data_IF_005435595854
#
_entry.id   IF_005435595854
#
_cell.length_a   1.000
_cell.length_b   1.000
_cell.length_c   1.000
_cell.angle_alpha   90.00
_cell.angle_beta   90.00
_cell.angle_gamma   90.00
#
_symmetry.space_group_name_H-M   'P 1'
#
loop_
_entity.id
_entity.type
_entity.pdbx_description
1 polymer ?
#
# COMPACT_ATOMS: atom_id res chain seq x y z
N UNK A 1 5.51 4.46 14.54
CA UNK A 1 6.61 4.82 13.96
C UNK A 1 6.74 6.44 13.81
N UNK A 2 7.93 6.81 14.93
CA UNK A 2 8.13 8.69 14.93
C UNK A 2 9.33 9.20 14.34
N UNK A 3 9.03 9.77 13.95
CA UNK A 3 10.13 10.01 12.34
C UNK A 3 10.63 11.77 13.29
N UNK A 4 11.62 12.14 14.27
CA UNK A 4 11.70 13.05 14.45
C UNK A 4 12.03 14.16 14.21
N UNK A 5 12.24 14.18 12.97
CA UNK A 5 12.74 15.45 11.82
C UNK A 5 12.11 16.28 10.94
N UNK A 6 10.66 15.25 10.52
CA UNK A 6 9.36 15.47 9.90
C UNK A 6 8.43 15.80 10.29
N UNK A 7 7.96 17.10 10.99
CA UNK A 7 6.73 17.49 11.59
C UNK A 7 5.54 18.26 10.74
N UNK A 8 4.71 17.36 10.53
CA UNK A 8 3.97 17.90 9.39
C UNK A 8 2.70 18.72 9.84
N UNK A 9 2.73 18.43 11.43
CA UNK A 9 1.65 19.34 12.30
C UNK A 9 0.15 17.96 12.40
N UNK A 10 0.37 16.63 11.71
CA UNK A 10 -0.57 15.82 11.76
C UNK A 10 -0.55 14.82 12.70
N UNK A 11 -1.48 14.02 13.18
CA UNK A 11 -1.24 13.15 14.32
C UNK A 11 -2.28 12.13 13.19
N UNK A 12 -1.33 11.04 12.61
CA UNK A 12 -1.87 9.70 11.78
C UNK A 12 -1.69 8.60 13.01
N UNK A 13 -3.04 7.62 13.04
CA UNK A 13 -3.07 6.89 13.19
C UNK A 13 -3.65 5.43 12.02
N UNK A 14 -2.64 4.91 11.44
CA UNK A 14 -3.17 3.83 10.48
C UNK A 14 -3.74 2.33 10.95
N UNK A 15 -5.23 1.85 10.56
CA UNK A 15 -5.35 0.80 11.16
C UNK A 15 -5.38 -0.12 10.13
N UNK A 16 -3.55 -1.09 10.10
CA UNK A 16 -3.93 -1.96 8.86
C UNK A 16 -3.51 -3.40 9.27
N UNK A 17 -3.31 -4.10 7.99
CA UNK A 17 -3.18 -5.57 8.16
C UNK A 17 -1.01 -5.51 7.91
N UNK A 18 -0.21 -5.95 9.01
CA UNK A 18 1.05 -5.27 8.55
C UNK A 18 1.15 -5.91 6.98
N UNK A 19 1.02 -7.57 7.04
CA UNK A 19 1.38 -8.13 5.43
C UNK A 19 0.61 -7.76 4.00
N UNK A 20 -0.44 -6.84 4.33
CA UNK A 20 -1.66 -6.55 3.79
C UNK A 20 -0.95 -5.80 2.22
N UNK A 21 -0.67 -6.22 1.03
CA UNK A 21 -0.26 -4.68 -0.55
C UNK A 21 -0.54 -3.31 0.11
N UNK A 22 -1.74 -3.50 0.43
CA UNK A 22 -2.46 -2.52 0.20
C UNK A 22 -2.01 -1.55 1.47
N UNK A 23 -1.82 -1.60 2.23
CA UNK A 23 -1.31 -1.36 3.78
C UNK A 23 0.18 -0.64 3.48
N UNK A 24 0.80 -2.03 3.22
CA UNK A 24 2.63 -2.00 2.67
C UNK A 24 2.52 -0.69 2.19
N UNK A 25 1.84 -0.56 0.95
CA UNK A 25 1.78 0.25 0.31
C UNK A 25 1.13 2.07 0.30
N UNK A 26 0.62 1.99 1.68
CA UNK A 26 0.52 3.22 2.48
C UNK A 26 1.72 3.53 3.14
N UNK A 27 2.23 2.42 3.85
CA UNK A 27 2.99 2.54 4.81
C UNK A 27 4.83 3.17 3.87
N UNK A 28 4.78 2.63 2.57
CA UNK A 28 5.66 2.82 1.80
C UNK A 28 5.89 4.44 1.93
N UNK A 29 4.81 4.88 1.48
CA UNK A 29 4.31 6.65 1.38
C UNK A 29 4.60 7.56 3.03
N UNK A 30 4.18 6.80 4.10
CA UNK A 30 4.32 7.20 4.97
C UNK A 30 6.09 7.59 5.44
N UNK A 31 6.30 6.12 5.07
CA UNK A 31 7.41 6.00 5.50
C UNK A 31 8.45 6.78 4.40
N UNK A 32 8.61 6.99 3.20
CA UNK A 32 8.82 7.70 2.24
C UNK A 32 9.46 9.11 2.57
N UNK A 33 8.69 9.87 2.81
CA UNK A 33 7.85 11.05 2.83
C UNK A 33 8.28 11.41 4.69
N UNK A 34 8.22 10.33 5.73
CA UNK A 34 9.23 10.75 6.97
C UNK A 34 7.64 11.43 8.04
N UNK A 35 6.70 11.27 7.48
CA UNK A 35 5.31 11.25 8.49
C UNK A 35 5.56 10.34 9.74
N UNK A 36 5.33 10.90 10.77
CA UNK A 36 4.82 10.30 12.17
C UNK A 36 3.73 9.63 12.71
N UNK A 37 3.51 8.57 12.72
CA UNK A 37 2.36 7.68 12.67
C UNK A 37 2.46 6.45 13.06
N UNK A 38 0.88 6.51 14.11
CA UNK A 38 0.76 5.11 15.01
C UNK A 38 0.23 4.01 13.98
N UNK A 39 0.27 3.12 15.02
CA UNK A 39 -0.39 1.60 14.02
C UNK A 39 -1.21 0.83 14.93
N UNK A 40 -2.48 1.00 14.16
CA UNK A 40 -3.18 -0.37 14.89
C UNK A 40 -3.10 -1.53 13.92
N UNK A 41 -3.00 -2.78 14.31
CA UNK A 41 -2.87 -3.98 14.00
C UNK A 41 -4.56 -4.67 14.13
N UNK A 42 -5.05 -4.67 12.92
CA UNK A 42 -6.61 -5.02 13.05
C UNK A 42 -6.21 -6.67 13.35
N UNK A 43 -7.31 -7.30 13.78
CA UNK A 43 -7.67 -8.40 14.29
C UNK A 43 -8.11 -9.15 12.31
N UNK A 44 -7.56 -9.68 11.56
CA UNK A 44 -8.32 -9.97 10.25
C UNK A 44 -9.41 -10.88 10.20
N UNK A 45 -9.63 -11.70 11.37
CA UNK A 45 -10.88 -12.40 11.73
C UNK A 45 -12.16 -12.03 12.16
N UNK A 46 -12.37 -10.80 13.39
CA UNK A 46 -13.29 -10.68 14.10
C UNK A 46 -13.09 -9.30 13.87
N UNK A 47 -12.05 -8.67 13.41
CA UNK A 47 -11.67 -6.48 12.72
C UNK A 47 -12.63 -6.09 14.01
N UNK A 48 -11.90 -6.55 15.40
CA UNK A 48 -12.38 -5.42 16.49
C UNK A 48 -11.90 -4.01 16.31
N UNK A 49 -11.06 -4.07 16.26
CA UNK A 49 -10.55 -2.80 15.87
C UNK A 49 -10.62 -1.35 15.11
N UNK A 50 -11.53 -1.48 14.17
CA UNK A 50 -12.13 -1.62 13.02
C UNK A 50 -14.13 -1.37 13.07
N UNK A 51 -14.27 -1.72 14.28
CA UNK A 51 -15.94 -1.74 14.56
C UNK A 51 -16.82 -0.80 14.53
N UNK A 52 -15.85 0.58 14.92
CA UNK A 52 -16.60 1.85 15.14
C UNK A 52 -16.98 2.43 13.83
N UNK A 53 -15.72 2.06 12.68
CA UNK A 53 -15.96 2.66 11.34
C UNK A 53 -16.88 1.87 10.24
N UNK A 54 -17.86 2.25 9.16
CA UNK A 54 -18.52 1.91 8.23
C UNK A 54 -17.91 1.44 7.68
N UNK A 55 -16.29 1.64 7.20
CA UNK A 55 -15.64 1.47 6.21
C UNK A 55 -14.71 -0.24 6.57
N UNK A 56 -15.43 -1.53 6.33
CA UNK A 56 -14.95 -2.49 6.92
C UNK A 56 -13.70 -3.13 6.32
N UNK A 57 -12.94 -2.39 5.64
CA UNK A 57 -11.49 -2.53 4.99
C UNK A 57 -10.21 -1.97 5.14
N UNK A 58 -9.18 -2.50 5.16
CA UNK A 58 -8.04 -1.80 5.35
C UNK A 58 -6.73 -1.09 4.61
N UNK A 59 -6.37 -0.36 4.53
CA UNK A 59 -5.88 0.51 5.63
C UNK A 59 -6.77 1.64 5.81
N UNK A 60 -6.87 2.02 7.17
CA UNK A 60 -8.11 2.67 7.19
C UNK A 60 -6.79 3.94 7.70
N UNK A 61 -6.45 5.74 7.51
CA UNK A 61 -5.55 6.57 8.12
C UNK A 61 -6.59 7.61 8.92
N UNK A 62 -6.59 7.64 10.34
CA UNK A 62 -7.50 8.31 11.19
C UNK A 62 -6.16 9.80 11.50
N UNK A 63 -6.93 10.78 10.77
CA UNK A 63 -5.99 12.42 11.12
C UNK A 63 -6.85 12.68 12.07
N UNK A 64 -6.02 12.94 13.60
CA UNK A 64 -6.55 13.62 14.83
C UNK A 64 -6.48 14.95 14.60
N UNK A 65 -7.38 15.62 15.44
CA UNK A 65 -7.74 16.91 15.46
C UNK A 65 -7.74 18.21 14.18
N UNK A 66 -8.41 16.85 13.20
CA UNK A 66 -8.62 17.29 11.79
C UNK A 66 -10.22 17.22 12.10
N UNK A 67 -10.88 17.83 11.02
CA UNK A 67 -12.36 17.59 10.71
C UNK A 67 -13.63 18.36 12.53
N UNK A 68 -14.72 18.72 12.08
CA UNK A 68 -15.44 19.03 12.57
C UNK A 68 -15.61 18.26 14.00
N UNK A 69 -15.87 17.14 14.20
CA UNK A 69 -15.67 15.84 15.02
C UNK A 69 -14.43 15.65 15.65
N UNK A 70 -13.18 16.16 15.52
CA UNK A 70 -11.82 16.32 16.06
C UNK A 70 -11.39 15.25 15.32
N UNK A 71 -11.69 14.18 14.51
CA UNK A 71 -11.28 13.44 13.62
C UNK A 71 -11.56 13.43 12.25
N UNK A 72 -10.45 13.12 11.03
CA UNK A 72 -10.67 13.39 9.42
C UNK A 72 -10.40 11.51 9.36
N UNK A 73 -11.64 10.46 9.05
CA UNK A 73 -11.03 9.51 8.52
C UNK A 73 -11.14 9.13 6.67
N UNK A 74 -9.80 8.99 6.89
CA UNK A 74 -9.37 8.57 5.07
C UNK A 74 -9.32 6.98 4.78
N UNK A 75 -10.02 6.84 3.59
CA UNK A 75 -10.16 5.20 3.15
C UNK A 75 -10.05 4.75 1.95
N UNK A 76 -9.30 3.90 1.56
CA UNK A 76 -8.80 3.74 0.53
C UNK A 76 -7.24 3.84 0.16
N UNK A 77 -6.24 3.04 0.15
CA UNK A 77 -4.92 3.40 0.23
C UNK A 77 -4.77 4.44 -1.02
N UNK A 78 -5.24 4.42 -1.97
CA UNK A 78 -4.45 5.33 -3.14
C UNK A 78 -5.31 6.58 -2.81
N UNK A 79 -6.33 6.56 -2.32
CA UNK A 79 -6.87 7.68 -2.35
C UNK A 79 -6.51 8.72 -1.04
N UNK A 80 -5.92 7.92 0.01
CA UNK A 80 -4.89 8.47 1.28
C UNK A 80 -3.84 8.75 1.19
N UNK A 81 -3.12 8.11 -0.40
CA UNK A 81 -1.58 8.64 -0.35
C UNK A 81 -2.00 9.63 -1.67
N UNK A 82 -2.90 9.77 -2.38
CA UNK A 82 -2.94 10.83 -3.22
C UNK A 82 -3.69 12.06 -2.21
N UNK A 83 -4.12 12.35 -1.23
CA UNK A 83 -4.80 13.24 -0.31
C UNK A 83 -3.28 13.86 0.03
N UNK A 84 -2.44 13.06 0.74
CA UNK A 84 -1.41 13.06 1.95
C UNK A 84 -0.52 13.76 0.47
N UNK A 85 -0.22 13.48 -0.61
CA UNK A 85 0.44 13.81 -1.54
C UNK A 85 0.18 15.19 -1.98
N UNK A 86 -1.06 15.49 -2.56
CA UNK A 86 -1.52 16.94 -2.79
C UNK A 86 -1.45 17.70 -1.53
N UNK A 87 -1.51 17.19 0.00
CA UNK A 87 -1.10 18.21 1.27
C UNK A 87 0.17 18.57 1.40
N UNK A 88 1.47 17.43 0.66
CA UNK A 88 2.34 18.10 1.01
C UNK A 88 2.94 18.73 -0.21
N UNK A 89 2.10 18.52 -1.79
CA UNK A 89 2.43 19.97 -2.81
C UNK A 89 1.79 21.04 -2.12
N UNK A 90 0.76 21.35 -1.16
CA UNK A 90 0.39 22.86 -1.16
C UNK A 90 -0.44 22.43 0.02
N UNK A 91 0.44 22.50 1.17
CA UNK A 91 0.28 22.81 2.74
C UNK A 91 -0.82 23.77 2.66
N UNK A 92 -1.06 24.63 2.18
CA UNK A 92 -1.94 25.49 2.45
C UNK A 92 -3.59 25.24 2.44
N UNK A 93 -3.79 24.24 1.95
CA UNK A 93 -5.48 23.46 1.99
C UNK A 93 -5.21 22.37 3.00
N UNK A 94 -6.50 22.37 3.47
CA UNK A 94 -6.69 21.58 4.69
C UNK A 94 -6.90 19.95 3.96
N UNK A 95 -6.71 18.93 4.97
CA UNK A 95 -6.74 17.38 4.51
C UNK A 95 -8.16 17.36 4.49
N UNK A 96 -9.32 18.04 4.60
CA UNK A 96 -10.48 18.03 4.66
C UNK A 96 -11.03 18.46 3.62
N UNK A 97 -10.75 19.58 3.13
CA UNK A 97 -11.37 20.14 1.33
C UNK A 97 -10.19 19.07 0.47
N UNK A 98 -8.88 18.50 0.64
CA UNK A 98 -8.58 18.09 -0.33
C UNK A 98 -9.23 16.43 -0.30
N UNK A 99 -9.84 15.85 0.89
CA UNK A 99 -10.48 14.75 1.09
C UNK A 99 -12.27 14.62 0.13
N UNK A 100 -12.63 16.04 0.35
CA UNK A 100 -13.65 16.32 -0.89
C UNK A 100 -13.81 16.21 -1.90
N UNK A 101 -12.55 16.08 -2.67
CA UNK A 101 -12.34 15.57 -4.14
C UNK A 101 -12.26 14.41 -4.50
N UNK A 102 -12.41 13.46 -3.46
CA UNK A 102 -12.09 12.10 -4.00
C UNK A 102 -13.46 11.54 -3.15
N UNK A 103 -14.63 11.64 -3.94
CA UNK A 103 -16.05 11.17 -3.10
C UNK A 103 -16.04 9.58 -3.72
N UNK A 104 -17.07 8.86 -2.58
CA UNK A 104 -17.19 7.53 -2.75
C UNK A 104 -18.33 7.72 -3.32
N UNK A 105 -18.06 6.52 -3.87
CA UNK A 105 -19.68 6.04 -5.22
C UNK A 105 -19.74 4.94 -4.60
N UNK A 106 -21.18 4.92 -4.17
CA UNK A 106 -21.66 3.59 -3.79
C UNK A 106 -22.48 2.21 -5.15
N UNK A 107 -21.89 1.18 -5.54
CA UNK A 107 -22.46 0.45 -6.51
C UNK A 107 -22.41 -0.79 -5.74
N UNK A 108 -23.14 -1.66 -7.36
CA UNK A 108 -23.42 -3.13 -6.99
C UNK A 108 -22.35 -3.83 -7.99
N UNK A 109 -22.07 -5.25 -7.59
CA UNK A 109 -21.13 -5.87 -8.45
C UNK A 109 -22.06 -6.79 -9.25
N UNK A 110 -21.82 -7.47 -10.50
CA UNK A 110 -22.80 -8.16 -11.08
C UNK A 110 -23.76 -9.34 -10.09
N UNK A 111 -23.06 -9.20 -8.58
CA UNK A 111 -23.66 -10.83 -7.73
C UNK A 111 -24.68 -9.96 -7.06
N UNK A 112 -24.99 -8.45 -6.68
CA UNK A 112 -25.46 -7.42 -6.32
C UNK A 112 -24.74 -7.28 -4.71
N UNK A 113 -23.34 -7.65 -4.85
CA UNK A 113 -22.58 -6.98 -3.46
C UNK A 113 -22.48 -6.17 -3.75
N UNK A 114 -22.83 -5.14 -2.84
CA UNK A 114 -22.31 -3.56 -2.35
C UNK A 114 -20.97 -3.37 -2.59
N UNK A 115 -20.53 -2.19 -3.62
CA UNK A 115 -18.98 -1.63 -4.30
C UNK A 115 -18.82 -0.45 -3.66
N UNK A 116 -17.41 -0.20 -3.27
CA UNK A 116 -17.57 1.84 -3.20
C UNK A 116 -16.21 1.53 -4.26
N UNK A 117 -16.89 2.69 -4.81
CA UNK A 117 -15.31 2.97 -5.85
C UNK A 117 -15.01 4.64 -5.70
N UNK A 118 -13.76 5.14 -5.70
CA UNK A 118 -13.03 6.11 -4.96
C UNK A 118 -13.17 7.13 -6.68
N UNK A 119 -13.47 8.60 -7.05
CA UNK A 119 -13.47 9.00 -8.29
C UNK A 119 -12.06 9.47 -7.72
N UNK A 120 -11.77 9.83 -8.70
CA UNK A 120 -10.05 10.39 -9.28
C UNK A 120 -9.04 9.90 -8.32
N UNK A 121 -9.11 9.15 -7.81
CA UNK A 121 -8.41 8.03 -6.70
C UNK A 121 -7.10 8.46 -6.75
N UNK A 122 -6.28 8.19 -8.67
CA UNK A 122 -5.40 8.60 -9.01
C UNK A 122 -4.67 9.68 -9.60
N UNK A 123 -5.61 11.37 -9.11
CA UNK A 123 -5.32 12.42 -9.73
C UNK A 123 -4.82 12.88 -8.02
N UNK A 124 -3.59 13.87 -8.15
CA UNK A 124 -3.49 14.57 -7.35
C UNK A 124 -3.95 15.98 -7.73
N UNK A 125 -4.70 17.06 -6.58
CA UNK A 125 -5.42 17.73 -6.25
C UNK A 125 -3.80 19.20 -5.84
N UNK A 126 -4.13 20.37 -6.62
CA UNK A 126 -3.27 21.16 -6.21
C UNK A 126 -3.49 22.96 -7.27
N UNK A 127 -3.38 23.45 -6.85
CA UNK A 127 -3.46 24.98 -7.43
C UNK A 127 -2.87 25.53 -8.88
N UNK A 128 -3.67 25.17 -9.50
CA UNK A 128 -2.65 25.76 -11.66
C UNK A 128 -1.21 26.50 -11.59
N UNK A 129 -1.34 27.40 -10.52
CA UNK A 129 -0.18 28.64 -10.81
C UNK A 129 0.88 27.76 -9.61
N UNK A 130 0.71 26.53 -8.84
CA UNK A 130 1.42 26.13 -7.99
C UNK A 130 2.35 24.53 -8.35
N UNK A 131 2.50 24.32 -9.59
CA UNK A 131 3.06 23.06 -10.19
C UNK A 131 4.91 23.61 -10.13
N UNK A 132 5.34 23.17 -8.20
CA UNK A 132 6.76 23.79 -8.27
C UNK A 132 7.36 22.75 -8.57
N UNK A 133 7.20 21.30 -8.50
CA UNK A 133 7.86 20.45 -8.87
C UNK A 133 7.83 20.35 -10.35
N UNK A 134 8.92 19.99 -11.26
CA UNK A 134 9.26 20.15 -12.88
C UNK A 134 9.06 18.92 -13.46
N UNK A 135 7.52 18.29 -13.14
CA UNK A 135 7.17 17.79 -13.51
C UNK A 135 6.41 17.51 -14.81
N UNK A 136 6.98 17.39 -15.86
CA UNK A 136 5.30 17.31 -17.34
C UNK A 136 4.25 16.37 -16.97
N UNK A 137 3.23 16.86 -17.70
CA UNK A 137 2.02 16.22 -17.80
C UNK A 137 2.31 14.97 -18.18
N UNK A 138 2.99 14.24 -19.33
CA UNK A 138 3.41 12.79 -19.30
C UNK A 138 3.64 12.18 -18.26
N UNK A 139 4.81 13.09 -17.39
CA UNK A 139 4.80 11.80 -15.92
C UNK A 139 4.05 11.81 -15.18
N UNK A 140 3.07 13.27 -15.38
CA UNK A 140 1.92 12.50 -14.08
C UNK A 140 1.14 11.58 -15.09
N UNK A 141 0.56 11.88 -16.39
CA UNK A 141 -0.01 10.46 -17.16
C UNK A 141 0.94 9.25 -16.58
N UNK A 142 2.01 8.87 -16.65
CA UNK A 142 2.59 7.86 -16.99
C UNK A 142 2.49 7.45 -15.12
N UNK A 143 3.25 8.02 -14.43
CA UNK A 143 2.81 7.88 -12.61
C UNK A 143 1.25 7.25 -12.02
N UNK A 144 0.05 7.81 -12.86
CA UNK A 144 -1.15 7.54 -12.75
C UNK A 144 -1.56 5.87 -13.59
N UNK A 145 -0.59 5.73 -14.61
CA UNK A 145 -0.98 4.94 -15.10
C UNK A 145 -0.08 3.14 -14.33
N UNK A 146 0.63 3.40 -13.89
CA UNK A 146 1.51 2.54 -12.88
C UNK A 146 0.83 2.59 -11.68
N UNK A 147 0.60 3.46 -11.21
CA UNK A 147 -0.37 3.29 -9.89
C UNK A 147 -1.55 2.73 -9.68
N UNK A 148 -2.22 2.93 -10.95
CA UNK A 148 -3.56 2.00 -11.54
C UNK A 148 -3.10 0.62 -11.69
N UNK A 149 -2.22 -0.11 -12.83
CA UNK A 149 -1.53 -1.12 -12.75
C UNK A 149 -1.01 -1.73 -11.70
N UNK A 150 -0.64 -1.06 -10.82
CA UNK A 150 0.20 -2.00 -9.22
C UNK A 150 -2.04 -2.37 -8.59
N UNK A 151 -2.60 -1.31 -8.53
CA UNK A 151 -3.84 -1.91 -8.00
C UNK A 151 -4.67 -2.89 -8.77
N UNK A 152 -4.65 -2.62 -10.02
CA UNK A 152 -5.33 -3.48 -11.06
C UNK A 152 -4.92 -5.30 -11.50
N UNK A 153 -3.62 -5.22 -11.57
CA UNK A 153 -2.67 -6.47 -12.13
C UNK A 153 -1.87 -6.93 -11.12
N UNK A 154 -1.06 -5.46 -10.43
CA UNK A 154 0.26 -6.30 -9.56
C UNK A 154 0.20 -7.09 -8.60
N UNK A 155 -1.03 -6.31 -7.64
CA UNK A 155 -1.80 -7.10 -6.39
C UNK A 155 -2.14 -8.52 -6.43
N UNK A 156 -2.72 -8.94 -8.13
CA UNK A 156 -3.07 -9.92 -8.12
C UNK A 156 -2.66 -11.35 -8.25
N UNK A 157 -1.22 -10.56 -8.15
CA UNK A 157 -0.06 -11.88 -8.62
C UNK A 157 0.31 -12.29 -7.56
N UNK A 158 0.33 -11.43 -6.09
CA UNK A 158 0.68 -12.04 -4.89
C UNK A 158 0.03 -12.96 -4.24
N UNK A 159 -1.00 -12.91 -4.04
CA UNK A 159 -1.95 -14.23 -3.35
C UNK A 159 -1.56 -15.39 -3.91
N UNK A 160 -1.97 -15.70 -5.28
CA UNK A 160 -1.30 -17.44 -6.09
C UNK A 160 -0.23 -17.38 -5.21
N UNK A 161 0.89 -16.48 -5.26
CA UNK A 161 2.63 -16.98 -5.54
C UNK A 161 2.29 -17.62 -3.76
N UNK A 162 2.23 -16.74 -2.94
CA UNK A 162 2.42 -16.43 -1.51
C UNK A 162 1.80 -18.39 -0.69
N UNK A 163 0.60 -18.13 -1.31
CA UNK A 163 -0.58 -19.62 -0.94
C UNK A 163 -0.20 -20.61 -2.32
N UNK A 164 0.61 -20.76 -3.09
CA UNK A 164 0.38 -21.72 -3.33
C UNK A 164 0.21 -23.30 -3.37
N UNK A 165 1.53 -23.43 -2.67
CA UNK A 165 1.17 -24.72 -1.75
C UNK A 165 0.77 -24.64 -0.26
N UNK A 166 -0.13 -25.72 0.21
CA UNK A 166 -0.50 -25.84 1.86
C UNK A 166 0.98 -25.41 2.49
N UNK A 167 1.70 -25.76 2.36
CA UNK A 167 3.30 -25.74 3.16
C UNK A 167 3.47 -23.97 2.44
N UNK A 168 3.67 -23.85 1.66
CA UNK A 168 3.92 -22.17 1.48
C UNK A 168 3.16 -21.30 2.11
N UNK A 169 1.62 -21.71 2.15
CA UNK A 169 0.60 -21.16 2.94
C UNK A 169 0.82 -20.98 4.19
N UNK A 170 1.06 -22.28 4.72
CA UNK A 170 1.41 -22.11 6.61
C UNK A 170 2.76 -20.85 6.76
N UNK A 171 3.65 -21.11 6.07
CA UNK A 171 4.90 -20.67 6.34
C UNK A 171 4.76 -19.13 6.25
N UNK A 172 4.07 -18.64 4.62
CA UNK A 172 3.56 -17.32 4.40
C UNK A 172 2.96 -16.95 6.23
N UNK A 173 1.91 -17.53 6.96
CA UNK A 173 1.42 -16.91 7.90
C UNK A 173 2.17 -16.93 8.73
N UNK A 174 3.12 -17.97 9.36
CA UNK A 174 4.11 -18.06 10.42
C UNK A 174 4.57 -16.58 10.07
N UNK A 175 5.09 -16.04 8.93
CA UNK A 175 6.28 -15.31 8.54
C UNK A 175 5.42 -13.70 9.07
N UNK A 176 3.80 -13.66 8.25
CA UNK A 176 3.42 -12.56 8.90
C UNK A 176 3.04 -12.59 10.92
N UNK A 177 2.71 -13.75 11.15
CA UNK A 177 2.44 -13.65 12.47
C UNK A 177 3.52 -13.35 13.60
N UNK A 178 4.78 -13.54 12.40
CA UNK A 178 6.10 -13.13 12.74
C UNK A 178 6.18 -11.30 12.86
N UNK A 179 6.46 -11.15 11.43
CA UNK A 179 6.10 -9.74 11.30
C UNK A 179 5.12 -8.18 11.71
N UNK A 180 4.18 -9.11 11.84
CA UNK A 180 2.88 -8.53 12.40
C UNK A 180 2.95 -8.58 13.96
N UNK A 181 3.75 -9.31 14.42
CA UNK A 181 3.75 -9.25 15.71
C UNK A 181 2.81 -9.38 16.80
N UNK A 182 2.08 -10.53 16.15
CA UNK A 182 0.79 -10.44 16.19
C UNK A 182 0.05 -11.43 17.93
N UNK A 183 1.75 -11.87 18.84
CA UNK A 183 1.90 -11.73 20.23
C UNK A 183 1.45 -11.16 20.75
N UNK A 184 1.91 -9.47 20.46
CA UNK A 184 1.76 -8.54 21.15
C UNK A 184 0.33 -7.75 20.94
N UNK A 185 0.25 -8.43 19.96
CA UNK A 185 -1.75 -7.67 19.61
C UNK A 185 -2.79 -8.43 19.99
N UNK A 186 -2.48 -9.99 19.94
CA UNK A 186 -4.24 -10.82 20.16
C UNK A 186 -3.78 -11.89 21.08
N UNK A 187 -4.88 -12.38 21.79
CA UNK A 187 -4.25 -13.25 22.70
C UNK A 187 -3.77 -14.92 21.53
N UNK A 188 -3.49 -15.57 22.78
CA UNK A 188 -2.37 -16.93 21.88
C UNK A 188 -3.55 -17.98 21.10
N UNK A 189 -5.38 -17.88 21.71
CA UNK A 189 -6.27 -18.39 20.91
C UNK A 189 -6.70 -17.68 19.65
N UNK A 190 -6.51 -16.46 19.22
CA UNK A 190 -7.04 -15.78 18.50
C UNK A 190 -6.31 -15.88 16.88
N UNK A 191 -4.90 -15.68 17.88
CA UNK A 191 -3.41 -15.90 16.84
C UNK A 191 -3.50 -17.75 15.98
N UNK A 192 -3.75 -18.56 16.90
CA UNK A 192 -3.69 -19.96 16.56
C UNK A 192 -4.76 -19.30 15.37
N UNK A 193 -5.87 -19.41 15.91
CA UNK A 193 -7.03 -19.42 14.57
C UNK A 193 -6.63 -18.54 13.33
N UNK A 194 -5.64 -17.21 13.29
CA UNK A 194 -6.11 -16.63 12.26
C UNK A 194 -4.79 -17.25 11.70
N UNK A 195 -3.79 -18.15 12.38
CA UNK A 195 -2.85 -18.70 11.16
C UNK A 195 -3.12 -20.15 10.78
N UNK A 196 -3.90 -21.17 11.18
CA UNK A 196 -4.08 -22.38 10.43
C UNK A 196 -5.28 -22.01 9.70
N UNK A 197 -6.37 -21.56 10.50
CA UNK A 197 -7.59 -21.27 9.53
C UNK A 197 -7.22 -20.46 8.37
N UNK A 198 -6.58 -19.08 8.91
CA UNK A 198 -6.60 -18.39 7.40
C UNK A 198 -5.43 -19.01 6.22
N UNK A 199 -4.53 -19.48 6.74
CA UNK A 199 -3.38 -20.08 5.62
C UNK A 199 -4.33 -21.45 4.97
N UNK A 200 -5.17 -21.90 5.40
CA UNK A 200 -6.36 -22.85 5.04
C UNK A 200 -7.14 -22.05 4.03
N UNK A 201 -7.75 -21.11 3.99
CA UNK A 201 -9.01 -20.17 3.23
C UNK A 201 -8.03 -19.62 2.23
N UNK A 202 -6.39 -19.09 2.99
CA UNK A 202 -6.00 -18.48 1.99
C UNK A 202 -5.33 -19.55 0.53
N UNK A 203 -4.85 -20.55 0.78
CA UNK A 203 -4.68 -21.63 -0.22
C UNK A 203 -6.12 -22.25 -0.91
N UNK A 204 -6.89 -21.75 -0.63
CA UNK A 204 -8.09 -22.02 -1.79
C UNK A 204 -8.46 -21.07 -2.62
N UNK A 205 -8.15 -19.88 -1.62
CA UNK A 205 -8.46 -18.47 -2.17
C UNK A 205 -7.15 -17.89 -3.38
N UNK A 206 -6.16 -18.49 -3.27
CA UNK A 206 -5.13 -18.20 -4.55
C UNK A 206 -4.86 -19.33 -5.53
N UNK A 207 -5.98 -20.06 -5.07
CA UNK A 207 -6.42 -21.18 -6.72
C UNK A 207 -7.76 -20.58 -7.25
N UNK A 208 -8.43 -19.68 -6.71
CA UNK A 208 -9.70 -19.15 -6.90
C UNK A 208 -9.16 -17.89 -7.59
N UNK A 209 -8.33 -16.91 -6.59
CA UNK A 209 -7.28 -15.56 -7.33
C UNK A 209 -6.52 -16.12 -9.25
N UNK A 210 -5.88 -17.21 -8.55
CA UNK A 210 -5.40 -17.84 -10.11
C UNK A 210 -6.27 -18.11 -11.38
N UNK A 211 -7.54 -18.40 -11.36
CA UNK A 211 -8.59 -18.77 -12.02
C UNK A 211 -8.98 -17.46 -11.98
N UNK A 212 -9.32 -16.56 -11.75
CA UNK A 212 -10.00 -15.49 -11.68
C UNK A 212 -9.04 -13.99 -12.84
N UNK A 213 -8.33 -14.11 -12.40
CA UNK A 213 -7.37 -13.74 -13.22
C UNK A 213 -6.30 -13.88 -14.75
N UNK A 214 -6.83 -15.41 -14.38
CA UNK A 214 -6.25 -16.05 -15.79
C UNK A 214 -4.49 -16.19 -15.59
N UNK A 215 -4.27 -16.19 -14.52
CA UNK A 215 -2.48 -16.54 -14.14
C UNK A 215 -2.14 -17.80 -15.12
N UNK A 216 -1.04 -17.83 -15.41
CA UNK A 216 -0.46 -19.03 -16.02
C UNK A 216 -0.24 -20.23 -14.97
N UNK A 217 -0.29 -21.80 -15.46
CA UNK A 217 -0.35 -22.69 -14.44
C UNK A 217 0.80 -22.66 -13.91
N UNK A 218 2.08 -22.08 -14.03
CA UNK A 218 3.35 -21.81 -12.87
C UNK A 218 3.01 -20.20 -12.95
N UNK A 219 2.31 -20.21 -10.94
CA UNK A 219 1.89 -18.79 -11.10
C UNK A 219 2.74 -17.71 -10.86
N UNK A 220 4.28 -18.34 -10.51
CA UNK A 220 5.41 -18.00 -9.72
C UNK A 220 5.66 -16.63 -11.64
N UNK A 221 5.47 -17.40 -12.74
CA UNK A 221 6.15 -17.04 -14.01
C UNK A 221 5.03 -15.75 -14.14
N UNK A 222 3.85 -15.86 -13.97
CA UNK A 222 3.21 -14.41 -13.95
C UNK A 222 3.44 -13.30 -12.82
N UNK A 223 4.15 -13.85 -11.74
CA UNK A 223 4.92 -12.45 -10.58
C UNK A 223 6.32 -12.39 -11.24
N UNK A 224 6.83 -13.02 -12.00
CA UNK A 224 8.43 -12.77 -12.88
C UNK A 224 8.04 -11.83 -13.87
N UNK A 225 6.71 -12.24 -14.85
CA UNK A 225 6.03 -11.30 -15.59
C UNK A 225 5.86 -9.78 -15.72
N UNK A 226 5.34 -9.80 -14.30
CA UNK A 226 4.85 -8.53 -13.70
C UNK A 226 6.44 -7.62 -13.67
N UNK A 227 7.16 -8.72 -12.86
CA UNK A 227 8.47 -7.73 -12.36
C UNK A 227 9.34 -7.37 -13.48
N UNK A 228 9.40 -7.92 -14.18
CA UNK A 228 10.19 -7.78 -15.77
C UNK A 228 9.82 -6.55 -16.22
N UNK A 229 8.09 -6.67 -16.51
CA UNK A 229 7.54 -5.82 -17.17
C UNK A 229 8.20 -4.41 -16.50
N UNK A 230 7.82 -4.13 -14.98
CA UNK A 230 8.56 -3.34 -14.47
C UNK A 230 9.57 -2.50 -14.60
N UNK A 231 10.42 -3.61 -14.46
CA UNK A 231 11.86 -3.09 -14.36
C UNK A 231 11.99 -2.52 -16.01
N UNK A 232 11.48 -3.62 -17.04
CA UNK A 232 11.49 -2.67 -18.30
C UNK A 232 10.96 -1.39 -18.81
N UNK A 233 9.89 -1.12 -17.54
CA UNK A 233 9.63 0.22 -17.60
C UNK A 233 10.34 1.36 -16.91
N UNK A 234 10.59 1.09 -15.63
CA UNK A 234 11.88 1.90 -14.76
C UNK A 234 13.07 2.51 -15.92
N UNK A 235 13.22 1.24 -16.85
CA UNK A 235 15.09 0.80 -17.87
C UNK A 235 16.14 1.30 -17.25
N UNK A 236 16.32 2.40 -17.47
CA UNK A 236 18.08 2.76 -16.66
C UNK A 236 18.08 3.82 -15.82
N UNK A 237 16.60 4.53 -15.95
CA UNK A 237 16.99 5.25 -14.52
C UNK A 237 17.07 4.76 -13.10
N UNK A 238 16.94 5.48 -12.29
CA UNK A 238 17.50 5.17 -10.73
C UNK A 238 15.56 5.05 -10.17
N UNK A 239 14.88 5.13 -10.24
CA UNK A 239 13.53 5.14 -9.84
C UNK A 239 12.63 5.47 -11.31
N UNK A 240 11.17 4.81 -11.63
CA UNK A 240 10.32 5.68 -12.37
C UNK A 240 10.31 6.98 -12.77
N UNK A 241 10.20 7.90 -11.66
CA UNK A 241 10.29 8.96 -11.07
C UNK A 241 11.62 9.68 -10.92
N UNK A 242 12.92 9.35 -11.96
CA UNK A 242 14.56 9.76 -12.22
C UNK A 242 14.78 9.38 -10.86
N UNK A 243 15.31 10.76 -10.46
CA UNK A 243 16.30 10.30 -9.51
C UNK A 243 15.76 10.19 -7.73
N UNK A 244 14.77 10.66 -7.82
CA UNK A 244 13.47 10.38 -6.65
C UNK A 244 12.79 9.33 -7.02
N UNK A 245 12.32 8.26 -6.01
CA UNK A 245 11.42 7.75 -6.27
C UNK A 245 9.65 8.80 -6.64
N UNK A 246 8.58 8.32 -7.65
CA UNK A 246 7.61 9.25 -7.69
C UNK A 246 6.38 7.88 -7.12
N UNK A 247 5.02 8.26 -6.76
CA UNK A 247 4.11 7.56 -6.59
C UNK A 247 3.76 5.77 -6.77
N UNK A 248 4.14 5.82 -8.32
CA UNK A 248 4.52 4.69 -9.12
C UNK A 248 5.37 3.79 -8.09
N UNK A 249 6.67 4.46 -8.38
CA UNK A 249 7.53 3.78 -7.36
C UNK A 249 7.47 2.79 -5.95
N UNK A 250 6.73 4.66 -5.46
CA UNK A 250 6.89 3.77 -4.07
C UNK A 250 4.95 2.75 -3.84
N UNK A 251 3.97 2.48 -4.89
CA UNK A 251 2.72 2.16 -5.27
C UNK A 251 3.52 0.69 -5.56
N UNK A 252 4.35 0.29 -6.19
CA UNK A 252 4.49 -0.59 -6.53
C UNK A 252 6.01 -1.28 -5.62
N UNK A 253 7.02 -0.87 -4.86
CA UNK A 253 7.28 -0.96 -3.58
C UNK A 253 6.82 -1.59 -2.79
N UNK A 254 5.83 -1.26 -2.69
CA UNK A 254 4.81 -0.95 -1.13
C UNK A 254 3.90 -2.52 -1.32
N UNK A 255 3.47 -2.65 -2.72
CA UNK A 255 2.87 -3.93 -2.61
C UNK A 255 3.81 -4.93 -2.83
N UNK A 256 5.05 -4.92 -3.84
CA UNK A 256 6.12 -6.14 -3.30
C UNK A 256 6.80 -6.60 -1.71
N UNK A 257 6.60 -5.20 -0.88
CA UNK A 257 7.36 -5.69 0.36
C UNK A 257 6.10 -6.41 1.07
N UNK A 258 5.03 -6.43 0.68
CA UNK A 258 4.07 -7.19 1.35
C UNK A 258 4.07 -9.13 1.73
N UNK A 259 5.41 -8.93 0.25
CA UNK A 259 5.74 -10.82 -0.06
C UNK A 259 7.21 -11.08 0.76
N UNK A 260 7.97 -9.37 1.23
CA UNK A 260 9.19 -9.84 1.14
C UNK A 260 9.55 -10.82 2.50
N UNK A 261 10.55 -11.66 3.07
CA UNK A 261 10.76 -12.84 3.52
C UNK A 261 9.83 -13.94 3.46
N UNK A 262 8.75 -14.33 2.37
CA UNK A 262 8.32 -15.30 1.64
C UNK A 262 8.93 -16.18 0.77
N UNK A 263 9.17 -17.01 0.67
CA UNK A 263 9.53 -17.90 -0.59
C UNK A 263 9.27 -16.97 -1.95
N UNK A 264 7.97 -16.99 -2.23
CA UNK A 264 8.14 -16.34 -3.35
C UNK A 264 8.44 -15.34 -3.80
N UNK A 265 9.21 -13.94 -2.61
CA UNK A 265 9.87 -13.12 -3.39
C UNK A 265 11.35 -13.53 -3.42
N UNK A 266 12.15 -14.44 -2.72
CA UNK A 266 13.22 -15.01 -2.86
C UNK A 266 13.12 -15.63 -4.47
N UNK A 267 12.18 -16.03 -4.88
CA UNK A 267 12.24 -16.84 -5.91
C UNK A 267 12.12 -15.65 -6.91
N UNK A 268 11.61 -14.40 -6.83
CA UNK A 268 11.04 -13.59 -7.48
C UNK A 268 12.41 -12.57 -7.63
N UNK A 269 13.48 -12.51 -6.46
CA UNK A 269 15.08 -11.95 -6.67
C UNK A 269 15.82 -13.10 -7.24
N UNK A 270 15.54 -14.27 -7.66
CA UNK A 270 16.64 -14.82 -8.05
C UNK A 270 16.33 -15.04 -9.85
N UNK A 271 14.84 -14.98 -10.32
CA UNK A 271 14.63 -15.28 -11.78
C UNK A 271 14.22 -13.88 -12.22
N UNK A 272 14.54 -12.79 -11.39
CA UNK A 272 14.11 -11.71 -12.67
C UNK A 272 15.18 -10.37 -12.13
N UNK A 273 15.15 -9.27 -12.24
CA UNK A 273 16.46 -8.19 -12.03
C UNK A 273 15.31 -6.91 -11.59
N UNK A 274 14.43 -7.44 -10.39
CA UNK A 274 14.38 -6.16 -9.74
C UNK A 274 14.77 -5.94 -8.55
N UNK A 275 15.58 -6.78 -7.73
CA UNK A 275 16.50 -6.62 -6.74
C UNK A 275 17.31 -5.42 -6.74
N UNK A 276 17.95 -4.87 -7.68
CA UNK A 276 18.59 -3.37 -7.42
C UNK A 276 17.44 -2.20 -7.56
N UNK A 277 16.30 -2.45 -8.08
CA UNK A 277 15.29 -1.44 -8.21
C UNK A 277 14.59 -1.58 -6.59
N UNK A 278 14.66 -2.76 -5.79
CA UNK A 278 13.97 -2.86 -4.98
C UNK A 278 14.72 -2.28 -3.87
N UNK A 279 15.69 -2.82 -3.33
CA UNK A 279 16.60 -2.05 -2.63
C UNK A 279 16.83 -1.05 -2.47
N UNK A 280 16.99 -0.28 -3.51
CA UNK A 280 17.51 1.24 -4.01
C UNK A 280 15.80 2.11 -3.40
N UNK A 281 14.64 1.42 -3.40
CA UNK A 281 13.36 1.99 -2.89
C UNK A 281 13.37 1.55 -1.39
N UNK A 282 14.30 0.35 -0.84
CA UNK A 282 13.84 0.03 0.84
C UNK A 282 14.51 1.04 0.93
N UNK A 283 16.09 1.47 0.27
CA UNK A 283 17.28 2.13 1.10
C UNK A 283 15.87 3.96 1.54
N UNK A 284 15.38 4.21 0.59
CA UNK A 284 14.65 5.25 0.37
C UNK A 284 13.72 5.71 1.44
N UNK A 285 12.93 4.37 1.17
CA UNK A 285 11.88 4.62 2.33
C UNK A 285 12.30 4.37 4.21
N UNK A 286 13.59 3.45 4.28
CA UNK A 286 14.11 3.32 5.41
C UNK A 286 14.52 4.62 5.88
N UNK A 287 15.74 5.30 4.94
CA UNK A 287 15.70 6.67 5.34
C UNK A 287 14.89 8.12 5.50
N UNK A 288 13.84 7.93 4.87
CA UNK A 288 12.73 9.15 4.77
C UNK A 288 13.63 10.23 4.21
N UNK A 289 13.64 9.54 2.77
CA UNK A 289 14.59 10.25 1.58
C UNK A 289 13.60 11.38 0.71
N UNK A 290 11.99 11.31 1.21
CA UNK A 290 11.12 12.29 0.59
C UNK A 290 11.08 13.18 1.98
N UNK A 291 11.55 13.12 2.55
CA UNK A 291 11.15 13.84 4.14
C UNK A 291 11.69 15.63 3.97
N UNK A 292 11.11 16.35 3.67
CA UNK A 292 11.66 17.68 3.77
C UNK A 292 12.06 18.52 4.81
N UNK A 293 13.53 18.06 5.31
CA UNK A 293 13.90 18.54 6.53
C UNK A 293 13.59 20.38 6.55
N UNK A 294 12.76 20.62 7.62
CA UNK A 294 12.44 21.87 8.06
C UNK A 294 14.37 22.55 8.08
N UNK A 295 14.76 23.38 7.32
CA UNK A 295 15.98 23.53 7.51
C UNK A 295 15.36 25.08 7.74
N UNK A 296 15.05 25.44 8.64
CA UNK A 296 14.26 26.73 9.42
C UNK A 296 16.27 27.11 9.93
N UNK A 297 16.62 28.05 8.75
CA UNK A 297 17.63 29.38 8.71
C UNK A 297 16.75 30.70 8.62
#
# INVERSE_FOLDING_TARGET
VRVPEADYGLKLTMYQFTSCPFCCKLRSVLDYYGFSYDIIEVNSVNKKQIKWSDYKKVPILVCEDVGKNGFLQLNDSTVIISILQSYLLDRSQSLEKLASYYPALEGQDEKGKKTVEFQNKYFLMYQQAELTDNRTKEQYEEERKWRRWTDSDLVHMLSPNVYRTPSESLETFRHFDKVGEWEKNFSSWERTVVIYVGASVMWVMGKIIKRKYGLKDEVRDSLYDSCRLWTKTVGKKKFLGGDKPNLADLSVYGVLTSIEGCQAFEDTLNNTKIGPWFYRMKDACTNHKGSSSSHHS
#
